data_IF_777543541586
#
_entry.id   IF_777543541586
#
_cell.length_a   1.000
_cell.length_b   1.000
_cell.length_c   1.000
_cell.angle_alpha   90.00
_cell.angle_beta   90.00
_cell.angle_gamma   90.00
#
_symmetry.space_group_name_H-M   'P 1'
#
loop_
_entity.id
_entity.type
_entity.pdbx_description
1 polymer ?
#
# COMPACT_ATOMS: atom_id res chain seq x y z
N UNK A 1 -40.56 13.11 29.44
CA UNK A 1 -40.79 13.75 28.07
C UNK A 1 -39.90 14.51 27.90
N UNK A 2 -39.19 14.29 26.83
CA UNK A 2 -38.32 15.54 26.04
C UNK A 2 -37.21 14.71 25.11
N UNK A 3 -38.26 14.52 23.67
CA UNK A 3 -37.69 14.01 22.87
C UNK A 3 -36.39 15.15 22.23
N UNK A 4 -35.55 14.22 21.81
CA UNK A 4 -34.25 14.89 20.77
C UNK A 4 -34.51 14.43 19.63
N UNK A 5 -34.47 15.88 18.72
CA UNK A 5 -34.85 15.21 17.34
C UNK A 5 -33.30 14.70 16.61
N UNK A 6 -33.66 13.48 15.72
CA UNK A 6 -32.39 12.85 15.14
C UNK A 6 -32.66 13.90 13.73
N UNK A 7 -30.89 14.58 13.64
CA UNK A 7 -31.30 14.92 11.67
C UNK A 7 -30.48 14.02 11.39
N UNK A 8 -31.19 13.31 10.53
CA UNK A 8 -30.95 12.33 9.28
C UNK A 8 -30.33 13.18 8.40
N UNK A 9 -28.86 12.42 8.09
CA UNK A 9 -28.17 12.45 7.25
C UNK A 9 -28.44 11.73 5.83
N UNK A 10 -28.74 12.29 4.44
CA UNK A 10 -28.82 11.58 3.10
C UNK A 10 -27.78 10.54 2.76
N UNK A 11 -28.11 9.15 2.55
CA UNK A 11 -26.76 8.18 2.32
C UNK A 11 -26.83 8.40 0.64
N UNK A 12 -25.99 8.48 0.16
CA UNK A 12 -25.11 8.25 -1.21
C UNK A 12 -25.33 6.82 -1.72
N UNK A 13 -26.46 6.10 -2.65
CA UNK A 13 -26.14 5.30 -3.27
C UNK A 13 -25.81 5.18 -5.00
N UNK A 14 -25.46 4.74 -5.47
CA UNK A 14 -24.89 4.81 -7.26
C UNK A 14 -25.88 3.48 -7.53
N UNK A 15 -27.29 3.62 -8.45
CA UNK A 15 -27.24 2.96 -9.08
C UNK A 15 -28.55 3.28 -9.97
N UNK A 16 -28.00 3.51 -11.24
CA UNK A 16 -28.74 3.49 -12.40
C UNK A 16 -28.00 4.12 -13.71
N UNK A 17 -28.59 3.27 -14.87
CA UNK A 17 -29.12 2.11 -15.33
C UNK A 17 -28.50 2.36 -16.69
N UNK A 18 -28.39 1.07 -17.06
CA UNK A 18 -27.65 0.00 -18.25
C UNK A 18 -29.50 -0.15 -19.08
N UNK A 19 -29.50 0.56 -20.18
CA UNK A 19 -31.20 0.17 -20.64
C UNK A 19 -30.30 0.44 -22.23
N UNK A 20 -30.70 -1.00 -23.01
CA UNK A 20 -30.27 -1.73 -24.47
C UNK A 20 -31.94 -1.18 -24.76
N UNK A 21 -31.38 -0.72 -26.43
CA UNK A 21 -32.65 -0.65 -27.44
C UNK A 21 -32.31 -1.75 -28.40
N UNK A 22 -33.66 -2.57 -28.12
CA UNK A 22 -33.84 -3.82 -28.96
C UNK A 22 -34.70 -2.95 -30.10
N UNK A 23 -34.13 -2.71 -31.52
CA UNK A 23 -33.58 -4.14 -32.02
C UNK A 23 -34.41 -3.86 -33.90
N UNK A 24 -33.85 -3.88 -34.92
CA UNK A 24 -34.58 -4.43 -36.24
C UNK A 24 -33.65 -4.76 -37.26
N UNK A 25 -33.51 -6.29 -37.25
CA UNK A 25 -33.15 -7.07 -37.91
C UNK A 25 -33.69 -6.62 -39.85
N UNK A 26 -32.75 -6.05 -40.71
CA UNK A 26 -33.23 -6.00 -42.13
C UNK A 26 -32.12 -6.24 -42.66
N UNK A 27 -32.17 -7.44 -43.30
CA UNK A 27 -31.15 -8.47 -44.78
C UNK A 27 -30.90 -7.38 -45.80
N UNK A 28 -30.11 -6.88 -46.02
CA UNK A 28 -29.76 -6.86 -47.38
C UNK A 28 -27.90 -6.97 -47.54
N UNK A 29 -27.28 -8.09 -48.66
CA UNK A 29 -26.61 -8.65 -49.20
C UNK A 29 -26.16 -7.62 -49.93
N UNK A 30 -24.75 -7.99 -49.95
CA UNK A 30 -24.03 -7.82 -51.32
C UNK A 30 -22.56 -7.46 -51.26
N UNK A 31 -21.50 -8.21 -51.34
CA UNK A 31 -20.37 -7.82 -52.34
C UNK A 31 -19.06 -7.57 -51.60
N UNK A 32 -17.81 -8.62 -51.43
CA UNK A 32 -16.57 -8.58 -51.17
C UNK A 32 -16.19 -7.98 -52.63
N UNK A 33 -14.74 -7.95 -52.55
CA UNK A 33 -13.53 -8.54 -52.20
C UNK A 33 -12.53 -7.68 -51.34
N UNK A 34 -11.15 -8.44 -50.37
CA UNK A 34 -10.31 -8.69 -51.13
C UNK A 34 -9.18 -7.74 -51.45
N UNK A 35 -7.86 -7.77 -50.82
CA UNK A 35 -6.84 -8.97 -50.53
C UNK A 35 -5.68 -7.38 -49.96
N UNK A 36 -4.50 -7.31 -49.59
CA UNK A 36 -3.75 -8.65 -48.65
C UNK A 36 -2.46 -7.76 -47.70
N UNK A 37 -2.01 -8.24 -46.94
CA UNK A 37 -0.73 -8.29 -46.46
C UNK A 37 0.71 -7.65 -47.02
N UNK A 38 1.66 -7.51 -46.46
CA UNK A 38 2.94 -8.49 -46.44
C UNK A 38 3.42 -8.25 -45.06
N UNK A 39 3.94 -9.64 -44.93
CA UNK A 39 5.30 -9.43 -43.96
C UNK A 39 6.52 -9.15 -44.31
N UNK A 40 7.55 -8.78 -43.34
CA UNK A 40 9.14 -9.50 -43.26
C UNK A 40 9.85 -8.16 -42.62
N UNK A 41 10.22 -8.33 -41.41
CA UNK A 41 11.48 -9.42 -40.89
C UNK A 41 12.71 -8.55 -41.44
N UNK A 42 13.69 -8.35 -40.28
CA UNK A 42 15.11 -9.00 -39.98
C UNK A 42 16.07 -8.16 -38.83
N UNK A 43 16.12 -8.82 -38.14
CA UNK A 43 17.41 -8.72 -36.86
C UNK A 43 18.34 -8.56 -37.50
N UNK A 44 19.26 -7.43 -36.68
CA UNK A 44 20.80 -6.96 -36.83
C UNK A 44 21.27 -7.31 -35.58
N UNK A 45 21.68 -7.69 -34.44
CA UNK A 45 22.15 -7.22 -33.28
C UNK A 45 24.28 -6.27 -33.35
N UNK A 46 24.26 -5.37 -32.52
CA UNK A 46 25.88 -5.50 -32.43
C UNK A 46 25.89 -5.05 -31.16
N UNK A 47 26.86 -5.80 -30.14
CA UNK A 47 27.08 -5.40 -29.08
C UNK A 47 28.54 -4.80 -29.27
N UNK A 48 28.92 -3.71 -28.50
CA UNK A 48 30.38 -3.27 -27.80
C UNK A 48 30.33 -1.74 -26.98
N UNK A 49 30.80 -1.60 -25.66
CA UNK A 49 30.73 -1.29 -24.41
C UNK A 49 31.52 0.19 -24.67
N UNK A 50 30.59 1.06 -24.00
CA UNK A 50 31.32 2.70 -23.64
C UNK A 50 31.55 3.10 -22.01
N UNK A 51 32.97 2.59 -21.66
CA UNK A 51 33.15 3.30 -20.76
C UNK A 51 32.04 4.46 -19.56
N UNK A 52 32.46 4.60 -18.09
CA UNK A 52 32.73 5.23 -17.37
C UNK A 52 33.02 6.38 -18.20
N UNK A 53 32.96 7.69 -18.08
CA UNK A 53 33.32 8.91 -17.79
C UNK A 53 32.52 10.05 -17.39
N UNK A 54 32.96 10.71 -16.15
CA UNK A 54 32.28 12.10 -15.92
C UNK A 54 33.04 12.90 -16.80
N UNK A 55 32.29 13.71 -17.28
CA UNK A 55 32.34 14.72 -18.21
C UNK A 55 31.88 15.96 -17.38
N UNK A 56 32.50 16.48 -16.53
CA UNK A 56 31.79 18.03 -15.99
C UNK A 56 31.73 18.90 -17.15
N UNK A 57 30.63 19.17 -17.73
CA UNK A 57 30.64 19.84 -18.68
C UNK A 57 29.89 21.31 -18.13
N UNK A 58 31.49 22.05 -17.74
CA UNK A 58 31.37 23.00 -17.68
C UNK A 58 31.40 23.92 -18.79
N UNK A 59 30.33 24.25 -19.53
CA UNK A 59 29.75 24.95 -20.55
C UNK A 59 30.09 26.06 -20.57
N UNK A 60 31.48 26.85 -21.17
CA UNK A 60 31.98 28.32 -21.92
C UNK A 60 31.67 28.12 -23.07
N UNK A 61 30.38 28.84 -23.31
CA UNK A 61 30.15 29.21 -24.35
C UNK A 61 31.01 30.83 -24.91
N UNK A 62 31.87 30.49 -25.54
CA UNK A 62 32.81 31.47 -25.99
C UNK A 62 32.35 32.13 -26.87
N UNK A 63 30.95 33.22 -27.38
CA UNK A 63 31.17 33.99 -28.80
C UNK A 63 32.23 34.98 -28.58
N UNK A 64 33.38 34.86 -29.53
CA UNK A 64 34.17 35.36 -30.22
C UNK A 64 33.71 36.65 -30.93
N UNK A 65 32.96 37.81 -30.01
CA UNK A 65 32.61 38.74 -31.29
C UNK A 65 34.02 39.78 -31.57
N UNK A 66 34.42 39.51 -32.77
CA UNK A 66 35.30 40.47 -33.30
C UNK A 66 35.43 41.99 -33.02
N UNK A 67 36.43 42.44 -32.84
CA UNK A 67 36.44 43.87 -32.63
C UNK A 67 36.86 45.12 -34.19
N UNK A 68 35.67 46.05 -33.38
CA UNK A 68 36.42 47.48 -33.95
C UNK A 68 35.54 48.28 -32.91
N UNK A 69 36.36 48.81 -32.04
CA UNK A 69 36.08 50.02 -31.06
C UNK A 69 35.33 50.22 -30.00
N UNK A 70 35.87 50.53 -28.75
CA UNK A 70 35.68 51.42 -27.42
C UNK A 70 34.99 50.09 -26.69
N UNK A 71 36.31 50.09 -25.60
CA UNK A 71 35.35 49.83 -23.90
C UNK A 71 35.19 48.39 -23.68
N UNK A 72 36.36 47.74 -22.58
CA UNK A 72 35.73 46.02 -22.11
C UNK A 72 34.92 46.66 -21.48
N UNK A 73 33.81 46.46 -21.55
CA UNK A 73 32.85 45.98 -20.10
C UNK A 73 32.50 44.56 -19.96
N UNK A 74 33.07 44.10 -19.06
CA UNK A 74 33.36 43.00 -18.35
C UNK A 74 32.25 42.54 -17.93
N UNK A 75 30.86 42.41 -19.03
CA UNK A 75 29.97 41.73 -18.40
C UNK A 75 29.97 40.59 -17.85
N UNK A 76 30.02 40.13 -16.50
CA UNK A 76 29.64 39.10 -15.88
C UNK A 76 28.45 38.43 -16.03
N UNK A 77 28.02 37.82 -16.75
CA UNK A 77 27.23 37.08 -16.94
C UNK A 77 26.35 36.26 -15.51
N UNK A 78 26.12 36.78 -14.40
CA UNK A 78 25.82 35.75 -13.81
C UNK A 78 24.67 34.67 -14.16
N UNK A 79 24.98 33.81 -13.78
CA UNK A 79 24.49 32.46 -14.40
C UNK A 79 23.47 31.97 -13.32
N UNK A 80 22.32 32.97 -13.48
CA UNK A 80 20.94 32.65 -12.60
C UNK A 80 20.86 31.06 -12.79
N UNK A 81 21.15 30.57 -11.35
CA UNK A 81 20.26 29.57 -10.77
C UNK A 81 19.00 28.65 -11.29
N UNK A 82 18.96 28.18 -12.00
CA UNK A 82 17.81 27.65 -12.47
C UNK A 82 17.15 26.97 -11.60
N UNK A 83 16.52 27.60 -10.36
CA UNK A 83 15.28 27.45 -9.44
C UNK A 83 14.16 28.15 -8.92
N UNK A 84 13.62 28.17 -10.40
CA UNK A 84 12.53 29.08 -10.08
C UNK A 84 11.48 27.89 -10.06
N UNK A 85 10.88 26.75 -9.80
CA UNK A 85 10.00 26.30 -10.10
C UNK A 85 9.15 26.15 -8.30
N UNK A 86 7.61 26.49 -7.59
CA UNK A 86 6.92 26.18 -6.77
C UNK A 86 6.89 27.39 -5.50
N UNK A 87 8.16 27.53 -4.91
CA UNK A 87 8.51 28.34 -3.59
C UNK A 87 8.17 29.66 -3.59
N UNK A 88 7.54 30.57 -2.80
CA UNK A 88 8.10 31.88 -2.94
C UNK A 88 9.19 32.41 -2.01
N UNK A 89 10.38 33.10 -2.36
CA UNK A 89 11.55 33.17 -1.94
C UNK A 89 11.45 34.87 -1.67
N UNK A 90 10.41 35.66 -1.00
CA UNK A 90 10.64 36.79 -1.02
C UNK A 90 10.48 37.20 0.85
N UNK A 91 11.33 38.21 1.60
CA UNK A 91 11.41 38.25 2.76
C UNK A 91 9.70 38.59 3.29
N UNK A 92 8.82 38.67 2.82
CA UNK A 92 7.34 38.81 3.42
C UNK A 92 6.41 37.86 2.94
N UNK A 93 7.12 36.36 2.89
CA UNK A 93 6.87 34.99 1.76
C UNK A 93 6.12 33.97 3.35
N UNK A 94 6.71 34.58 4.41
CA UNK A 94 6.56 33.33 5.34
C UNK A 94 4.98 32.57 5.92
N UNK A 95 4.06 33.36 5.96
CA UNK A 95 2.37 33.30 5.81
C UNK A 95 2.62 32.00 5.00
N UNK A 96 2.72 32.18 3.98
CA UNK A 96 1.95 31.31 2.44
C UNK A 96 2.97 29.95 2.93
N UNK A 97 4.40 29.84 3.18
CA UNK A 97 5.35 28.85 2.64
C UNK A 97 4.60 28.15 4.38
N UNK A 98 4.19 28.59 5.71
CA UNK A 98 4.15 27.85 6.21
C UNK A 98 2.20 27.19 6.02
N UNK A 99 1.25 27.89 5.21
CA UNK A 99 0.10 27.44 4.82
C UNK A 99 0.39 26.21 4.09
N UNK A 100 0.77 26.65 2.84
CA UNK A 100 1.53 25.21 2.03
C UNK A 100 2.00 24.02 2.82
N UNK A 101 3.15 24.48 3.30
CA UNK A 101 3.68 23.31 4.09
C UNK A 101 2.49 22.43 5.00
N UNK A 102 1.82 23.46 5.65
CA UNK A 102 0.39 22.38 6.46
C UNK A 102 -0.29 21.57 5.38
N UNK A 103 -0.65 22.34 4.45
CA UNK A 103 -1.75 21.46 3.11
C UNK A 103 -0.45 20.27 2.79
N UNK A 104 0.38 20.25 2.53
CA UNK A 104 1.31 19.55 1.95
C UNK A 104 1.86 18.57 2.98
N UNK A 105 1.76 18.84 4.55
CA UNK A 105 1.65 17.92 5.57
C UNK A 105 0.43 17.00 5.66
N UNK A 106 -0.99 17.05 4.81
CA UNK A 106 -2.13 16.00 4.83
C UNK A 106 -1.56 15.02 3.89
N UNK A 107 -0.83 15.11 3.11
CA UNK A 107 -0.38 14.19 1.80
C UNK A 107 0.51 13.07 2.26
N UNK A 108 1.05 13.44 3.58
CA UNK A 108 2.04 11.85 4.16
C UNK A 108 1.46 11.26 4.92
N UNK A 109 0.98 10.43 4.50
CA UNK A 109 0.26 9.32 5.21
C UNK A 109 0.61 8.62 6.50
N UNK A 110 1.42 8.88 7.03
CA UNK A 110 2.01 8.93 8.54
C UNK A 110 1.37 9.75 9.14
N UNK A 111 1.52 11.35 8.99
CA UNK A 111 0.84 11.99 9.63
C UNK A 111 -0.67 12.11 9.22
N UNK A 112 -1.37 12.11 8.34
CA UNK A 112 -2.50 11.57 8.15
C UNK A 112 -3.07 10.86 8.90
N UNK A 113 -2.57 9.42 8.95
CA UNK A 113 -2.77 8.49 9.59
C UNK A 113 -3.03 8.84 11.40
N UNK A 114 -1.58 9.51 12.20
CA UNK A 114 -1.92 9.88 12.95
C UNK A 114 -2.89 10.77 13.48
N UNK A 115 -3.12 11.85 12.56
CA UNK A 115 -4.59 12.82 13.59
C UNK A 115 -5.63 12.56 13.26
N UNK A 116 -5.82 11.32 11.87
CA UNK A 116 -7.57 10.69 11.75
C UNK A 116 -7.98 10.43 12.56
N UNK A 117 -6.78 9.53 14.21
CA UNK A 117 -7.04 8.26 15.02
C UNK A 117 -7.77 6.86 14.41
N UNK A 118 -7.32 6.81 12.90
CA UNK A 118 -7.23 5.45 12.73
C UNK A 118 -6.73 4.10 13.27
N UNK A 119 -5.40 4.71 13.73
CA UNK A 119 -5.63 3.30 14.20
C UNK A 119 -6.15 3.11 15.84
N UNK A 120 -7.11 3.56 16.56
CA UNK A 120 -7.78 3.80 17.66
C UNK A 120 -9.29 2.84 16.42
N UNK A 121 -9.62 3.78 15.81
CA UNK A 121 -11.05 3.31 15.36
C UNK A 121 -10.67 1.77 14.72
N UNK A 122 -10.22 2.11 13.63
CA UNK A 122 -10.35 0.57 12.37
C UNK A 122 -9.29 -0.39 12.66
N UNK A 123 -8.09 -0.12 13.64
CA UNK A 123 -7.43 -1.42 13.96
C UNK A 123 -8.27 -2.29 15.20
N UNK A 124 -8.33 -3.72 15.08
CA UNK A 124 -9.43 -4.45 15.96
C UNK A 124 -8.69 -4.51 17.27
N UNK A 125 -7.21 -4.61 17.22
CA UNK A 125 -6.79 -4.40 18.52
C UNK A 125 -7.25 -3.09 19.47
N UNK A 126 -7.22 -1.84 18.56
CA UNK A 126 -8.05 -0.41 19.25
C UNK A 126 -6.57 0.20 19.99
N UNK A 127 -4.86 -0.29 18.97
CA UNK A 127 -3.77 0.67 19.05
C UNK A 127 -3.41 -0.21 20.10
N UNK A 128 -3.55 -1.33 20.76
CA UNK A 128 -2.67 -2.52 21.41
C UNK A 128 -1.53 -3.15 20.98
N UNK A 129 -0.44 -3.30 21.56
CA UNK A 129 0.61 -4.54 20.46
C UNK A 129 -0.23 -6.14 20.42
N UNK A 130 -0.84 -6.30 21.50
CA UNK A 130 -1.52 -7.83 21.72
C UNK A 130 -2.90 -7.42 21.91
N UNK A 131 -3.46 -8.84 21.84
CA UNK A 131 -4.92 -8.80 22.53
C UNK A 131 -5.11 -10.68 22.65
N UNK A 132 -6.06 -10.21 23.56
CA UNK A 132 -6.33 -12.00 24.19
C UNK A 132 -7.51 -12.22 23.08
N UNK A 133 -7.42 -13.41 22.61
CA UNK A 133 -8.88 -13.82 22.45
C UNK A 133 -9.43 -15.26 22.31
N UNK A 134 -10.56 -15.57 22.26
CA UNK A 134 -11.48 -16.83 22.32
C UNK A 134 -10.85 -17.80 20.93
N UNK A 135 -10.74 -18.77 20.94
CA UNK A 135 -10.64 -19.74 19.37
C UNK A 135 -12.06 -19.90 18.96
N UNK A 136 -12.76 -19.78 17.87
CA UNK A 136 -13.66 -20.52 17.44
C UNK A 136 -13.18 -21.75 16.70
N UNK A 137 -13.01 -21.84 15.53
CA UNK A 137 -13.10 -22.82 14.66
C UNK A 137 -11.52 -22.81 14.08
N UNK A 138 -10.89 -23.77 13.08
CA UNK A 138 -9.57 -23.91 12.90
C UNK A 138 -9.72 -24.03 11.55
N UNK A 139 -8.92 -23.08 10.74
CA UNK A 139 -9.31 -23.18 9.25
C UNK A 139 -8.12 -23.15 8.38
N UNK A 140 -7.84 -23.32 7.76
CA UNK A 140 -6.68 -23.61 6.72
C UNK A 140 -7.66 -22.78 5.24
N UNK A 141 -5.89 -21.98 5.47
CA UNK A 141 -6.07 -20.70 4.37
C UNK A 141 -5.32 -21.47 3.32
N UNK A 142 -5.47 -20.88 2.11
CA UNK A 142 -5.09 -21.25 0.82
C UNK A 142 -3.67 -20.36 0.19
N UNK A 143 -2.54 -20.88 -0.05
CA UNK A 143 -1.55 -20.06 0.01
C UNK A 143 -1.91 -19.01 -1.77
N UNK A 144 -1.52 -17.88 -1.64
CA UNK A 144 -1.22 -17.29 -2.83
C UNK A 144 -0.31 -17.94 -4.17
N UNK A 145 -0.81 -18.16 -5.54
CA UNK A 145 -0.10 -18.39 -6.36
C UNK A 145 1.44 -17.31 -6.27
N UNK A 146 2.96 -17.80 -6.69
CA UNK A 146 2.75 -19.40 -7.33
C UNK A 146 3.06 -20.35 -6.32
N UNK A 147 2.61 -20.27 -4.67
CA UNK A 147 2.84 -21.72 -4.05
C UNK A 147 1.37 -22.83 -4.22
N UNK A 148 1.58 -24.11 -3.99
CA UNK A 148 0.76 -24.61 -3.55
C UNK A 148 0.93 -24.68 -2.31
N UNK A 149 0.18 -24.16 -0.99
CA UNK A 149 0.11 -24.61 0.47
C UNK A 149 -1.11 -24.39 1.40
N UNK A 150 -1.38 -25.43 2.29
CA UNK A 150 -2.58 -25.01 3.00
C UNK A 150 -2.03 -24.47 4.43
N UNK A 151 -2.06 -22.85 4.55
CA UNK A 151 -1.70 -23.01 5.57
C UNK A 151 -2.62 -22.36 6.84
N UNK A 152 -2.26 -23.20 8.44
CA UNK A 152 -2.72 -23.70 9.10
C UNK A 152 -3.38 -21.98 10.07
N UNK A 153 -4.47 -21.89 9.86
CA UNK A 153 -4.84 -20.55 11.02
C UNK A 153 -6.20 -20.85 11.63
N UNK A 154 -6.36 -19.75 12.32
CA UNK A 154 -7.21 -20.03 13.88
C UNK A 154 -8.43 -18.85 13.06
N UNK A 155 -9.26 -19.07 14.04
CA UNK A 155 -10.49 -17.71 13.95
C UNK A 155 -10.35 -17.76 15.05
N UNK A 156 -10.49 -16.53 15.67
CA UNK A 156 -10.38 -15.94 17.01
C UNK A 156 -11.07 -14.69 17.29
N UNK A 157 -12.33 -14.56 18.27
CA UNK A 157 -12.71 -13.25 18.85
C UNK A 157 -11.75 -12.68 19.74
N UNK A 158 -11.77 -11.81 19.27
CA UNK A 158 -11.27 -11.10 20.23
C UNK A 158 -11.83 -10.74 21.73
N UNK A 159 -11.39 -10.35 23.02
CA UNK A 159 -12.72 -10.67 23.97
C UNK A 159 -13.09 -8.98 24.64
N UNK A 160 -11.73 -8.04 24.13
CA UNK A 160 -12.08 -6.61 23.95
C UNK A 160 -13.25 -6.08 23.72
N UNK A 161 -13.37 -6.41 22.56
CA UNK A 161 -13.81 -6.08 21.04
C UNK A 161 -14.96 -6.57 20.85
N UNK A 162 -15.52 -8.13 20.96
CA UNK A 162 -16.14 -8.83 20.04
C UNK A 162 -15.82 -9.02 18.65
N UNK A 163 -15.03 -8.76 18.13
CA UNK A 163 -14.38 -8.76 17.13
C UNK A 163 -13.38 -9.98 16.40
N UNK A 164 -14.00 -10.64 14.93
CA UNK A 164 -13.58 -12.35 14.58
C UNK A 164 -12.59 -11.75 13.93
N UNK A 165 -11.75 -12.50 14.10
CA UNK A 165 -9.83 -12.32 13.55
C UNK A 165 -9.49 -13.46 12.37
N UNK A 166 -9.09 -13.41 11.83
CA UNK A 166 -7.89 -14.65 11.14
C UNK A 166 -6.56 -14.25 11.98
N UNK A 167 -5.99 -15.28 13.12
CA UNK A 167 -4.58 -15.55 13.19
C UNK A 167 -3.81 -16.53 12.61
N UNK A 168 -2.60 -16.45 12.26
CA UNK A 168 -1.54 -17.33 11.85
C UNK A 168 -1.13 -18.49 12.90
N UNK A 169 -1.07 -19.73 12.81
CA UNK A 169 -0.32 -20.60 13.79
C UNK A 169 1.38 -20.77 13.48
N UNK A 170 2.25 -20.16 14.51
CA UNK A 170 3.57 -20.41 13.53
C UNK A 170 3.67 -21.83 14.18
N UNK A 171 4.63 -22.31 13.25
CA UNK A 171 5.32 -23.46 13.04
C UNK A 171 4.27 -24.68 12.86
N UNK A 172 5.13 -25.83 12.16
CA UNK A 172 4.56 -26.96 12.05
C UNK A 172 4.32 -28.17 13.48
N UNK A 173 2.97 -28.56 13.57
CA UNK A 173 2.43 -29.28 14.44
C UNK A 173 1.65 -28.43 15.09
N UNK A 174 1.83 -26.78 15.64
CA UNK A 174 1.59 -26.42 16.87
C UNK A 174 -0.13 -26.23 16.19
N UNK A 175 -0.73 -26.35 15.44
CA UNK A 175 -2.28 -26.64 15.21
C UNK A 175 -3.14 -27.47 16.33
N UNK A 176 -2.43 -28.62 16.53
CA UNK A 176 -2.62 -29.80 17.45
C UNK A 176 -2.93 -29.43 18.77
N UNK A 177 -2.02 -28.25 19.59
CA UNK A 177 -1.67 -27.78 20.53
C UNK A 177 -3.18 -26.89 20.96
N UNK A 178 -4.01 -26.54 20.18
CA UNK A 178 -5.14 -25.24 19.75
C UNK A 178 -6.26 -25.96 19.99
N UNK A 179 -7.29 -25.79 21.05
CA UNK A 179 -8.55 -26.93 20.93
C UNK A 179 -9.64 -25.06 20.59
N UNK A 180 -10.76 -25.92 20.67
CA UNK A 180 -11.80 -24.56 20.45
C UNK A 180 -11.84 -24.18 21.90
N UNK A 181 -12.00 -22.93 21.89
CA UNK A 181 -12.79 -22.22 23.40
C UNK A 181 -11.78 -22.29 23.90
N UNK A 182 -10.27 -22.25 23.49
CA UNK A 182 -9.36 -21.98 24.03
C UNK A 182 -9.03 -20.08 24.30
N UNK A 183 -8.12 -19.75 25.27
CA UNK A 183 -7.81 -18.43 25.69
C UNK A 183 -6.50 -18.64 24.66
N UNK A 184 -6.30 -17.24 23.74
CA UNK A 184 -4.97 -17.11 22.69
C UNK A 184 -4.42 -15.96 23.45
N UNK A 185 -2.96 -15.73 23.14
CA UNK A 185 -2.55 -14.55 22.96
C UNK A 185 -2.61 -14.38 21.59
N UNK A 186 -2.90 -13.27 21.05
CA UNK A 186 -2.54 -12.95 19.74
C UNK A 186 -1.64 -11.87 19.29
N UNK A 187 -0.89 -11.13 18.43
CA UNK A 187 0.32 -10.37 18.04
C UNK A 187 -0.27 -10.39 16.60
N UNK A 188 0.47 -8.83 16.10
CA UNK A 188 0.37 -8.51 15.29
C UNK A 188 1.73 -9.05 13.96
N UNK A 189 1.46 -9.52 12.95
CA UNK A 189 2.60 -9.82 12.14
C UNK A 189 4.11 -8.93 12.12
N UNK A 190 3.61 -7.59 12.31
CA UNK A 190 5.47 -6.83 12.14
C UNK A 190 4.88 -5.44 10.63
N UNK A 191 4.00 -5.80 9.71
CA UNK A 191 4.22 -4.85 8.32
C UNK A 191 2.61 -4.13 8.93
N UNK A 192 2.76 -2.98 9.87
CA UNK A 192 2.24 -2.14 10.23
C UNK A 192 0.89 -2.49 9.80
N UNK A 193 0.26 -3.53 9.85
CA UNK A 193 -1.22 -4.01 10.21
C UNK A 193 -1.55 -4.68 8.68
N UNK A 194 -0.56 -4.73 7.73
CA UNK A 194 -0.47 -5.97 6.71
C UNK A 194 -0.57 -7.19 6.47
N UNK A 195 -1.08 -7.84 5.43
CA UNK A 195 -1.01 -9.26 5.46
C UNK A 195 0.97 -9.45 4.82
N UNK A 196 0.88 -10.96 5.58
CA UNK A 196 2.70 -11.27 5.37
C UNK A 196 2.35 -12.52 4.81
N UNK A 197 4.06 -12.49 3.63
CA UNK A 197 4.06 -13.43 2.94
C UNK A 197 2.97 -14.18 1.94
N UNK A 198 2.58 -15.22 1.70
CA UNK A 198 1.86 -15.48 0.94
C UNK A 198 0.42 -15.73 1.11
N UNK A 199 0.28 -15.69 2.48
CA UNK A 199 -0.88 -15.60 3.35
C UNK A 199 -2.05 -14.71 3.04
N UNK A 200 -3.02 -14.44 2.41
CA UNK A 200 -4.05 -13.68 1.94
C UNK A 200 -4.67 -13.54 3.56
N UNK A 201 -4.81 -12.46 3.65
CA UNK A 201 -6.26 -11.53 4.29
C UNK A 201 -6.16 -11.69 5.92
N UNK A 202 -4.43 -12.66 5.97
CA UNK A 202 -4.38 -12.58 7.86
C UNK A 202 -2.60 -11.63 7.62
N UNK A 203 -3.58 -10.93 8.74
CA UNK A 203 -2.80 -10.11 9.65
C UNK A 203 -1.71 -10.29 10.61
N UNK A 204 -2.39 -11.29 11.66
CA UNK A 204 -1.93 -11.52 12.96
C UNK A 204 -1.27 -12.88 12.80
N UNK A 205 -0.60 -13.20 14.05
CA UNK A 205 -0.36 -14.78 14.76
C UNK A 205 -0.78 -14.93 15.72
N UNK A 206 -0.31 -15.98 16.33
CA UNK A 206 -0.30 -16.58 17.42
C UNK A 206 0.35 -16.66 18.30
N UNK A 207 0.95 -16.47 19.76
CA UNK A 207 2.18 -16.63 20.43
C UNK A 207 1.96 -17.47 21.79
N UNK A 208 0.82 -16.99 22.45
CA UNK A 208 0.06 -17.97 23.59
C UNK A 208 -0.72 -18.56 23.17
N UNK A 209 -0.62 -19.85 23.74
CA UNK A 209 -2.44 -20.60 24.24
C UNK A 209 -2.23 -21.21 25.69
N UNK A 210 -3.84 -20.84 26.57
CA UNK A 210 -3.77 -21.24 28.03
C UNK A 210 -2.83 -20.56 28.67
N UNK A 211 -2.30 -19.50 28.69
CA UNK A 211 -1.11 -18.57 29.82
C UNK A 211 0.54 -19.04 29.03
N UNK A 212 0.90 -20.41 28.18
CA UNK A 212 1.64 -20.96 27.75
C UNK A 212 2.42 -20.53 26.23
N UNK A 213 3.43 -19.98 26.59
CA UNK A 213 3.80 -19.74 24.64
C UNK A 213 4.18 -20.90 24.42
N UNK A 214 3.34 -20.44 22.58
CA UNK A 214 3.21 -21.98 21.37
C UNK A 214 4.84 -22.48 21.25
N UNK A 215 6.02 -21.42 21.25
CA UNK A 215 7.23 -21.57 21.07
C UNK A 215 7.72 -22.46 22.55
N UNK A 216 7.20 -22.67 23.67
CA UNK A 216 7.83 -23.78 24.63
C UNK A 216 6.89 -24.84 24.82
N UNK A 217 5.72 -24.87 23.96
CA UNK A 217 5.04 -26.49 23.79
C UNK A 217 5.41 -26.76 22.58
N UNK A 218 5.69 -26.20 21.41
CA UNK A 218 6.68 -26.69 20.36
C UNK A 218 8.27 -27.21 20.20
N UNK A 219 8.53 -26.86 21.82
CA UNK A 219 10.17 -27.10 22.11
C UNK A 219 10.04 -28.40 22.87
N UNK A 220 8.48 -28.69 23.80
CA UNK A 220 8.79 -29.77 25.03
C UNK A 220 9.27 -29.28 25.90
N UNK A 221 9.65 -27.61 25.94
CA UNK A 221 9.81 -26.95 27.43
C UNK A 221 8.66 -26.83 28.48
N UNK A 222 7.59 -27.10 28.27
CA UNK A 222 6.42 -26.80 29.05
C UNK A 222 5.29 -27.69 28.64
N UNK A 223 4.61 -27.89 29.27
CA UNK A 223 3.80 -28.60 28.83
C UNK A 223 2.10 -28.02 29.02
N UNK A 224 1.28 -28.32 28.22
CA UNK A 224 -0.35 -27.69 27.92
C UNK A 224 -0.59 -28.07 29.59
N UNK A 225 -1.41 -27.00 30.56
CA UNK A 225 -1.57 -26.97 31.74
C UNK A 225 -2.95 -27.79 31.46
N UNK A 226 -3.20 -28.66 32.21
CA UNK A 226 -4.54 -29.48 32.68
C UNK A 226 -5.57 -28.73 33.13
N UNK A 227 -6.79 -28.31 32.84
CA UNK A 227 -7.65 -27.65 32.99
C UNK A 227 -8.43 -28.63 33.78
#
# INVERSE_FOLDING_TARGET
>A
MSHRREIARPAWRPEAAAQCILGVVVSLSLRFPAVPLPFSSLCAGAAFPIRRSRAASRGVLAVTCRSRGAGWVFLFAARASSSAMGKCRGLRTARKLRSHRRDQKWHDKQYKKAHLGTALKANPFGGASHAKGIVLEKVGVEAKQPNSAIRKCVRVQLIKNGKKITAFVPNDGCLNFIEENDEVLVAGFGRKGHAVGDIPGVRFKVVKVANVSLLALYKGKKERPRS
#
